data_IF_171479514098
#
_entry.id   IF_171479514098
#
_cell.length_a   1.000
_cell.length_b   1.000
_cell.length_c   1.000
_cell.angle_alpha   90.00
_cell.angle_beta   90.00
_cell.angle_gamma   90.00
#
_symmetry.space_group_name_H-M   'P 1'
#
loop_
_entity.id
_entity.type
_entity.pdbx_description
1 polymer ?
#
# COMPACT_ATOMS: atom_id res chain seq x y z
N UNK A 1 -28.74 7.33 10.50
CA UNK A 1 -28.06 8.16 9.55
C UNK A 1 -28.54 7.21 8.33
N UNK A 2 -29.10 7.97 7.20
CA UNK A 2 -29.59 7.17 5.99
C UNK A 2 -28.73 6.08 5.43
N UNK A 3 -28.54 5.01 4.69
CA UNK A 3 -27.54 4.29 4.21
C UNK A 3 -26.79 4.76 3.36
N UNK A 4 -27.49 5.70 2.16
CA UNK A 4 -26.65 6.45 1.44
C UNK A 4 -25.82 7.67 2.02
N UNK A 5 -25.89 8.27 2.86
CA UNK A 5 -25.57 9.68 3.88
C UNK A 5 -24.23 8.58 4.45
N UNK A 6 -24.45 7.14 4.80
CA UNK A 6 -23.11 6.74 5.30
C UNK A 6 -21.82 6.25 4.42
N UNK A 7 -22.74 5.65 3.29
CA UNK A 7 -21.29 5.82 2.68
C UNK A 7 -21.09 6.55 1.87
N UNK A 8 -21.73 8.04 1.67
CA UNK A 8 -21.02 9.73 1.20
C UNK A 8 -19.90 9.67 2.48
N UNK A 9 -20.38 9.74 3.45
CA UNK A 9 -19.12 9.78 4.82
C UNK A 9 -18.45 8.93 4.47
N UNK A 10 -17.82 7.54 4.61
CA UNK A 10 -17.16 6.74 4.49
C UNK A 10 -16.31 6.82 3.27
N UNK A 11 -16.39 7.55 1.95
CA UNK A 11 -15.58 8.02 0.98
C UNK A 11 -15.12 8.97 1.20
N UNK A 12 -16.17 10.12 1.88
CA UNK A 12 -15.02 11.41 1.89
C UNK A 12 -13.99 10.87 3.11
N UNK A 13 -14.22 10.18 4.52
CA UNK A 13 -13.21 9.63 4.81
C UNK A 13 -11.97 9.05 4.06
N UNK A 14 -12.39 8.14 3.24
CA UNK A 14 -11.30 7.50 2.88
C UNK A 14 -10.56 8.35 2.13
N UNK A 15 -11.15 9.53 1.44
CA UNK A 15 -10.80 10.39 0.53
C UNK A 15 -9.69 11.26 1.15
N UNK A 16 -10.23 11.57 2.52
CA UNK A 16 -8.92 12.74 3.55
C UNK A 16 -7.59 11.70 3.94
N UNK A 17 -8.18 10.22 4.04
CA UNK A 17 -7.29 9.29 4.54
C UNK A 17 -5.49 9.24 3.52
N UNK A 18 -6.47 9.02 2.46
CA UNK A 18 -5.84 8.79 1.21
C UNK A 18 -4.91 10.19 0.77
N UNK A 19 -5.53 11.05 0.41
CA UNK A 19 -4.70 12.09 0.71
C UNK A 19 -3.84 12.69 1.71
N UNK A 20 -3.87 12.38 2.96
CA UNK A 20 -2.37 11.79 4.36
C UNK A 20 -1.89 10.89 3.77
N UNK A 21 -1.99 9.77 3.16
CA UNK A 21 -0.83 9.19 2.49
C UNK A 21 -0.28 9.30 1.89
N UNK A 22 -1.08 9.99 0.84
CA UNK A 22 0.28 11.07 -0.58
C UNK A 22 0.84 12.07 -0.08
N UNK A 23 0.82 12.50 1.04
CA UNK A 23 1.57 13.88 1.63
C UNK A 23 3.02 13.02 2.32
N UNK A 24 3.09 11.58 2.36
CA UNK A 24 4.05 11.45 3.13
C UNK A 24 5.59 11.39 2.04
N UNK A 25 6.82 11.44 2.51
CA UNK A 25 7.49 11.16 1.50
C UNK A 25 8.15 10.01 0.57
N UNK A 26 7.55 9.02 2.08
CA UNK A 26 7.44 7.67 0.90
C UNK A 26 6.58 7.37 0.16
N UNK A 27 5.18 8.13 -0.06
CA UNK A 27 4.18 8.11 -1.34
C UNK A 27 4.45 9.24 -2.13
N UNK A 28 5.59 9.80 -1.99
CA UNK A 28 5.97 11.41 -3.02
C UNK A 28 7.24 10.16 -3.82
N UNK A 29 8.25 9.26 -3.51
CA UNK A 29 8.67 8.95 -4.44
C UNK A 29 8.78 7.56 -5.37
N UNK A 30 9.34 8.22 -6.25
CA UNK A 30 9.77 7.11 -7.32
C UNK A 30 10.02 5.47 -7.01
N UNK A 31 10.36 5.86 -5.32
CA UNK A 31 10.75 4.18 -4.53
C UNK A 31 9.35 3.42 -4.27
N UNK A 32 8.48 4.00 -4.38
CA UNK A 32 7.38 3.30 -4.01
C UNK A 32 7.38 1.52 -4.84
N UNK A 33 7.46 1.98 -5.90
CA UNK A 33 7.59 0.69 -7.13
C UNK A 33 8.77 0.84 -7.60
N UNK A 34 10.04 1.71 -7.42
CA UNK A 34 11.57 0.99 -7.24
C UNK A 34 11.73 0.36 -6.14
N UNK A 35 11.66 0.46 -5.07
CA UNK A 35 11.51 -0.20 -3.77
C UNK A 35 11.30 -1.28 -4.36
N UNK A 36 10.15 -1.76 -4.47
CA UNK A 36 8.93 -2.71 -4.74
C UNK A 36 9.96 -3.55 -6.03
N UNK A 37 10.46 -3.13 -7.15
CA UNK A 37 11.33 -3.75 -7.92
C UNK A 37 13.10 -4.09 -7.18
N UNK A 38 13.21 -3.16 -6.55
CA UNK A 38 14.53 -3.11 -6.11
C UNK A 38 14.66 -4.24 -5.02
N UNK A 39 13.64 -4.40 -4.68
CA UNK A 39 13.03 -5.67 -3.13
C UNK A 39 13.21 -6.90 -4.20
N UNK A 40 12.77 -6.58 -5.03
CA UNK A 40 13.04 -8.24 -6.28
C UNK A 40 13.91 -8.42 -6.85
N UNK A 41 14.81 -7.31 -7.42
CA UNK A 41 16.05 -7.29 -8.49
C UNK A 41 17.08 -7.58 -7.03
N UNK A 42 17.15 -7.22 -5.77
CA UNK A 42 18.27 -7.97 -4.64
C UNK A 42 18.62 -9.26 -4.87
N UNK A 43 18.02 -10.19 -5.69
CA UNK A 43 18.12 -11.74 -5.20
C UNK A 43 18.12 -12.14 -6.92
N UNK A 44 19.03 -12.48 -7.88
CA UNK A 44 18.83 -13.32 -8.70
C UNK A 44 20.44 -14.34 -8.53
N UNK A 45 19.57 -15.88 -8.26
CA UNK A 45 20.22 -17.02 -8.36
C UNK A 45 20.78 -17.06 -9.44
N UNK A 46 22.59 -16.72 -9.66
CA UNK A 46 22.71 -17.70 -10.73
C UNK A 46 22.47 -19.22 -10.96
N UNK A 47 21.93 -19.29 -11.96
CA UNK A 47 21.44 -20.80 -12.00
C UNK A 47 22.76 -21.94 -12.70
N UNK A 48 23.65 -21.81 -12.94
CA UNK A 48 25.18 -22.63 -12.79
C UNK A 48 25.73 -22.66 -11.63
N UNK A 49 25.68 -21.42 -11.06
CA UNK A 49 26.85 -21.68 -9.52
C UNK A 49 26.49 -21.90 -8.42
N UNK A 50 24.98 -21.24 -8.47
CA UNK A 50 23.99 -21.17 -6.84
C UNK A 50 24.51 -20.13 -6.02
N UNK A 51 25.08 -19.53 -6.61
CA UNK A 51 25.82 -18.30 -5.83
C UNK A 51 24.66 -17.32 -5.84
N UNK A 52 24.41 -16.43 -4.69
CA UNK A 52 23.68 -15.71 -5.04
C UNK A 52 24.45 -14.39 -4.97
N UNK A 53 24.41 -13.95 -5.56
CA UNK A 53 25.26 -12.71 -6.19
C UNK A 53 24.56 -11.49 -5.90
N UNK A 54 24.22 -11.22 -4.67
CA UNK A 54 23.93 -9.65 -4.09
C UNK A 54 24.69 -8.74 -4.69
N UNK A 55 24.52 -8.28 -5.76
CA UNK A 55 24.75 -6.75 -6.25
C UNK A 55 24.22 -6.29 -4.99
N UNK A 56 25.12 -5.90 -4.06
CA UNK A 56 24.89 -4.82 -3.10
C UNK A 56 24.71 -3.63 -3.22
N UNK A 57 23.52 -3.22 -3.72
CA UNK A 57 22.84 -2.45 -4.40
C UNK A 57 22.27 -1.57 -2.29
N UNK A 58 23.21 -0.99 -1.82
CA UNK A 58 23.18 -1.11 -0.18
C UNK A 58 22.14 0.72 -0.56
N UNK A 59 20.90 0.42 -0.80
CA UNK A 59 19.98 1.44 -1.19
C UNK A 59 20.12 1.85 0.57
N UNK A 60 20.13 3.30 0.69
CA UNK A 60 19.55 3.41 2.01
C UNK A 60 18.79 2.97 2.69
N UNK A 61 18.54 2.75 3.76
CA UNK A 61 17.44 1.96 4.29
C UNK A 61 16.79 3.20 4.37
N UNK A 62 15.34 3.37 4.49
CA UNK A 62 14.53 5.08 5.07
C UNK A 62 14.53 4.89 6.56
N UNK A 63 14.71 6.20 6.82
CA UNK A 63 14.60 6.15 8.16
C UNK A 63 13.25 5.18 9.04
N UNK A 64 13.44 4.84 10.40
CA UNK A 64 12.34 4.46 11.27
C UNK A 64 11.04 5.27 10.98
N UNK A 65 11.18 6.34 11.49
CA UNK A 65 10.39 7.35 11.90
C UNK A 65 9.36 7.37 10.86
N UNK A 66 9.50 7.30 9.69
CA UNK A 66 8.95 7.68 8.25
C UNK A 66 8.25 6.14 7.89
N UNK A 67 8.79 5.46 8.34
CA UNK A 67 8.13 4.22 7.88
C UNK A 67 6.56 3.54 8.88
N UNK A 68 7.07 4.18 10.12
CA UNK A 68 6.17 4.20 11.19
C UNK A 68 5.36 4.95 11.09
N UNK A 69 5.30 6.17 10.76
CA UNK A 69 4.88 7.24 10.31
C UNK A 69 3.37 6.31 9.02
N UNK A 70 4.20 6.11 7.77
CA UNK A 70 3.44 5.77 6.74
C UNK A 70 2.66 4.21 7.07
N UNK A 71 2.73 3.49 7.89
CA UNK A 71 2.02 1.85 8.60
C UNK A 71 1.21 2.97 9.74
N UNK A 72 0.98 4.00 10.46
CA UNK A 72 -0.06 4.42 11.25
C UNK A 72 -0.95 4.53 10.26
N UNK A 73 -0.52 5.96 9.23
CA UNK A 73 -1.77 6.23 8.54
C UNK A 73 -2.60 5.33 7.36
N UNK A 74 -1.84 3.85 7.32
CA UNK A 74 -2.67 2.69 6.91
C UNK A 74 -3.45 1.68 7.57
N UNK A 75 -3.11 1.81 8.93
CA UNK A 75 -3.60 1.20 10.13
C UNK A 75 -5.17 1.11 10.18
N UNK A 76 -5.43 2.14 10.15
CA UNK A 76 -7.35 2.41 10.31
C UNK A 76 -7.60 1.79 9.26
N UNK A 77 -7.53 1.96 7.81
CA UNK A 77 -7.26 1.19 6.84
C UNK A 77 -7.81 -0.77 7.19
N UNK A 78 -7.08 -1.13 7.99
CA UNK A 78 -7.24 -2.25 8.08
C UNK A 78 -7.21 -2.74 9.78
N UNK A 79 -7.71 -1.63 10.81
CA UNK A 79 -8.20 -2.24 11.76
C UNK A 79 -9.40 -0.82 11.98
N UNK A 80 -10.48 -1.65 13.18
CA UNK A 80 -11.48 -0.97 12.98
C UNK A 80 -11.25 -0.15 14.58
N UNK A 81 -10.09 0.25 15.05
CA UNK A 81 -9.82 1.32 16.28
C UNK A 81 -10.03 2.77 16.06
N UNK A 82 -10.33 3.09 14.88
CA UNK A 82 -10.70 4.51 15.19
C UNK A 82 -12.00 4.44 14.00
N UNK A 83 -13.45 4.95 15.19
CA UNK A 83 -14.49 5.16 14.16
C UNK A 83 -14.50 6.19 13.51
N UNK A 84 -13.70 6.99 13.51
CA UNK A 84 -13.84 8.23 12.55
C UNK A 84 -13.28 7.87 11.18
N UNK A 85 -12.51 6.94 11.16
CA UNK A 85 -11.52 6.55 10.05
C UNK A 85 -12.76 5.25 9.08
N UNK A 86 -12.59 4.97 8.05
CA UNK A 86 -13.17 4.15 7.04
C UNK A 86 -12.33 2.91 7.31
N UNK A 87 -12.88 1.70 7.21
CA UNK A 87 -12.14 0.06 7.33
C UNK A 87 -12.09 0.18 5.64
N UNK A 88 -11.33 -0.53 4.88
CA UNK A 88 -11.30 -0.97 3.52
C UNK A 88 -12.66 -1.57 3.33
N UNK A 89 -12.86 -2.52 4.00
CA UNK A 89 -13.86 -2.70 3.83
C UNK A 89 -15.28 -2.58 3.67
N UNK A 90 -15.69 -1.40 4.29
CA UNK A 90 -16.92 -0.01 4.18
C UNK A 90 -16.24 0.70 3.18
N UNK A 91 -15.18 0.87 2.78
CA UNK A 91 -15.06 1.46 1.49
C UNK A 91 -15.71 0.97 0.47
N UNK A 92 -15.24 -0.22 0.55
CA UNK A 92 -15.46 -1.77 -0.75
C UNK A 92 -16.83 -1.63 -1.09
N UNK A 93 -17.66 -1.80 0.02
CA UNK A 93 -19.32 -1.52 0.25
C UNK A 93 -19.65 -0.20 -0.33
N UNK A 94 -18.97 0.66 0.42
CA UNK A 94 -19.97 2.38 -0.54
C UNK A 94 -19.29 2.43 -2.24
N UNK A 95 -18.16 2.07 -2.38
CA UNK A 95 -17.69 1.88 -3.70
C UNK A 95 -18.98 0.94 -4.73
N UNK A 96 -19.26 0.03 -4.46
CA UNK A 96 -20.42 -0.86 -4.97
C UNK A 96 -21.61 -0.03 -4.83
N UNK A 97 -21.67 0.23 -3.90
CA UNK A 97 -23.49 1.29 -3.87
C UNK A 97 -23.65 1.97 -4.96
N UNK A 98 -22.63 2.70 -4.93
CA UNK A 98 -21.94 4.13 -6.09
C UNK A 98 -21.83 3.56 -7.59
N UNK A 99 -21.73 2.21 -8.10
CA UNK A 99 -21.26 1.43 -8.78
C UNK A 99 -22.31 1.49 -9.78
N UNK A 100 -21.89 2.09 -10.92
CA UNK A 100 -23.65 1.79 -12.41
C UNK A 100 -23.58 0.10 -12.44
N UNK A 101 -24.88 -0.04 -12.34
CA UNK A 101 -25.10 -1.77 -12.76
C UNK A 101 -24.68 -2.37 -13.83
N UNK A 102 -24.41 -1.09 -14.99
CA UNK A 102 -23.82 -2.12 -16.49
C UNK A 102 -22.16 -1.68 -16.32
N UNK A 103 -21.70 -0.93 -15.94
CA UNK A 103 -20.23 -0.54 -15.76
C UNK A 103 -19.22 -2.06 -15.53
N UNK A 104 -19.26 -3.27 -16.19
CA UNK A 104 -18.68 -4.07 -16.18
C UNK A 104 -17.22 -4.09 -15.73
N UNK A 105 -16.80 -2.62 -16.37
CA UNK A 105 -15.05 -2.45 -15.65
C UNK A 105 -14.73 -2.06 -14.69
N UNK A 106 -15.82 -1.24 -14.11
CA UNK A 106 -15.70 -0.98 -12.78
C UNK A 106 -15.90 -2.00 -12.01
N UNK A 107 -16.92 -3.16 -12.52
CA UNK A 107 -17.31 -3.99 -11.37
C UNK A 107 -16.18 -4.98 -10.87
N UNK A 108 -15.76 -5.60 -12.35
CA UNK A 108 -14.22 -5.56 -12.48
C UNK A 108 -13.07 -5.10 -11.21
N UNK A 109 -13.54 -3.85 -11.13
CA UNK A 109 -11.62 -3.19 -10.39
C UNK A 109 -12.26 -3.54 -9.08
N UNK A 110 -13.32 -3.00 -8.99
CA UNK A 110 -14.11 -3.09 -7.59
C UNK A 110 -13.89 -4.44 -6.91
N UNK A 111 -13.81 -5.40 -7.48
CA UNK A 111 -14.11 -7.24 -7.29
C UNK A 111 -12.27 -7.39 -7.07
N UNK A 112 -11.53 -6.54 -7.99
CA UNK A 112 -10.48 -7.12 -8.04
C UNK A 112 -9.35 -5.93 -6.55
N UNK A 113 -9.89 -5.21 -5.97
CA UNK A 113 -9.45 -4.20 -5.21
C UNK A 113 -9.81 -4.92 -3.80
N UNK A 114 -10.74 -5.27 -3.43
CA UNK A 114 -11.98 -6.34 -2.47
C UNK A 114 -10.76 -7.42 -2.34
N UNK A 115 -10.38 -8.37 -3.36
CA UNK A 115 -9.60 -9.72 -3.12
C UNK A 115 -8.32 -9.11 -2.83
N UNK A 116 -7.78 -7.70 -3.14
CA UNK A 116 -6.43 -7.40 -2.70
C UNK A 116 -6.42 -6.82 -1.28
N UNK A 117 -7.26 -6.17 -0.94
CA UNK A 117 -7.56 -5.50 0.23
C UNK A 117 -7.44 -6.92 1.53
N UNK A 118 -8.64 -7.73 1.20
CA UNK A 118 -8.64 -8.78 2.16
C UNK A 118 -7.71 -9.80 1.97
N UNK A 119 -6.41 -9.69 1.24
CA UNK A 119 -4.81 -10.34 1.51
C UNK A 119 -3.67 -9.33 1.95
N UNK A 120 -4.57 -8.18 2.26
CA UNK A 120 -3.71 -7.03 2.46
C UNK A 120 -3.38 -6.99 4.09
N UNK A 121 -2.02 -7.31 4.51
CA UNK A 121 -1.35 -7.39 3.80
C UNK A 121 -0.20 -8.74 4.03
N UNK A 122 0.07 -9.16 2.22
CA UNK A 122 0.65 -9.94 1.87
C UNK A 122 1.49 -10.68 2.93
N UNK A 123 1.73 -11.87 2.72
CA UNK A 123 2.46 -12.37 3.16
C UNK A 123 3.55 -12.51 2.61
N UNK A 124 4.83 -11.93 2.28
CA UNK A 124 5.63 -12.11 1.67
C UNK A 124 6.96 -12.87 1.93
N UNK A 125 7.41 -14.02 1.09
CA UNK A 125 8.11 -14.95 1.57
C UNK A 125 9.46 -14.39 2.42
N UNK A 126 9.72 -14.58 3.70
CA UNK A 126 10.97 -14.01 4.29
C UNK A 126 12.34 -14.51 3.57
N UNK A 127 13.20 -13.49 3.61
CA UNK A 127 14.19 -13.82 3.32
C UNK A 127 14.78 -14.54 4.34
N UNK A 128 15.08 -15.99 4.47
CA UNK A 128 16.12 -17.13 5.94
C UNK A 128 17.69 -16.72 4.85
N UNK A 129 18.24 -15.69 5.34
CA UNK A 129 19.37 -15.74 5.42
C UNK A 129 19.90 -16.38 6.67
N UNK A 130 19.63 -17.39 7.39
CA UNK A 130 19.90 -18.34 8.48
C UNK A 130 18.95 -19.63 8.48
N UNK A 131 20.07 -20.60 7.53
CA UNK A 131 19.59 -22.30 7.56
C UNK A 131 19.90 -22.15 8.97
N UNK A 132 18.83 -21.88 10.40
CA UNK A 132 19.22 -22.25 11.57
C UNK A 132 18.60 -22.21 12.49
N UNK A 133 16.87 -21.71 12.22
CA UNK A 133 15.73 -21.87 13.31
C UNK A 133 14.82 -22.73 12.89
N UNK A 134 14.36 -23.83 13.10
CA UNK A 134 13.10 -24.36 12.63
C UNK A 134 12.25 -24.11 13.96
N UNK A 135 12.11 -23.16 14.03
CA UNK A 135 10.28 -22.61 14.47
C UNK A 135 10.02 -22.34 13.69
N UNK A 136 8.41 -22.76 13.35
CA UNK A 136 7.19 -22.02 12.35
C UNK A 136 6.88 -21.03 12.83
N UNK A 137 6.67 -20.61 13.97
CA UNK A 137 6.62 -19.67 14.65
C UNK A 137 6.99 -17.83 14.75
N UNK A 138 8.59 -18.03 14.16
CA UNK A 138 8.95 -17.21 14.02
C UNK A 138 8.94 -15.72 13.12
N UNK A 139 7.59 -15.72 12.35
CA UNK A 139 7.28 -14.80 11.06
C UNK A 139 6.25 -13.81 10.95
N UNK A 140 5.62 -13.08 12.00
CA UNK A 140 4.82 -12.55 11.85
C UNK A 140 5.44 -10.72 12.08
N UNK A 141 5.95 -10.18 10.98
CA UNK A 141 6.41 -9.50 10.41
C UNK A 141 5.89 -8.05 11.47
N UNK A 142 6.91 -7.27 12.37
CA UNK A 142 5.84 -6.36 13.19
C UNK A 142 5.24 -5.13 12.84
N UNK A 143 5.19 -5.11 11.37
CA UNK A 143 4.31 -4.48 10.19
C UNK A 143 2.65 -4.76 10.07
N UNK A 144 2.79 -5.80 9.85
CA UNK A 144 1.59 -6.79 10.11
C UNK A 144 1.28 -6.79 10.98
N UNK A 145 1.65 -6.99 12.08
CA UNK A 145 1.03 -7.00 13.31
C UNK A 145 0.95 -5.78 13.85
N UNK A 146 1.72 -4.67 13.67
CA UNK A 146 0.83 -3.28 13.96
C UNK A 146 -0.47 -3.37 12.89
N UNK A 147 -0.54 -3.31 11.60
CA UNK A 147 -1.66 -3.17 10.79
C UNK A 147 -2.75 -3.94 11.27
N UNK A 148 -2.69 -5.14 11.91
CA UNK A 148 -3.75 -5.67 12.19
C UNK A 148 -4.11 -5.46 14.20
N UNK A 149 -3.43 -4.43 14.73
CA UNK A 149 -4.16 -4.13 16.07
C UNK A 149 -2.86 -5.12 17.19
N UNK A 150 -2.13 -5.87 16.75
CA UNK A 150 -1.06 -6.90 17.52
C UNK A 150 -0.23 -6.41 17.92
N UNK A 151 0.33 -4.99 17.60
CA UNK A 151 1.28 -4.18 18.15
C UNK A 151 1.38 -2.84 18.71
N UNK A 152 2.20 -2.15 19.58
CA UNK A 152 1.74 -0.90 19.95
C UNK A 152 2.69 -0.22 19.16
N UNK A 153 2.51 1.50 19.25
CA UNK A 153 3.22 2.66 18.50
C UNK A 153 5.21 2.13 18.68
N UNK A 154 5.18 2.29 20.16
CA UNK A 154 6.49 1.82 20.70
C UNK A 154 7.08 0.73 20.22
N UNK A 155 6.23 -0.52 20.54
CA UNK A 155 7.00 -1.95 19.78
C UNK A 155 7.31 -2.02 18.55
N UNK A 156 6.66 -1.27 17.60
CA UNK A 156 7.11 -0.96 15.93
C UNK A 156 8.40 -0.56 16.16
N UNK A 157 8.22 0.74 16.99
CA UNK A 157 9.46 1.82 16.26
C UNK A 157 10.31 0.69 16.82
N UNK A 158 10.62 0.20 18.11
CA UNK A 158 11.76 -0.39 18.45
C UNK A 158 12.59 -1.46 17.78
N UNK A 159 11.22 -2.36 16.86
CA UNK A 159 11.34 -3.34 16.15
C UNK A 159 11.99 -2.69 14.33
N UNK A 160 11.82 -1.29 14.57
CA UNK A 160 12.15 -0.76 12.88
C UNK A 160 13.31 -0.25 13.39
N UNK A 161 14.24 -0.58 14.29
CA UNK A 161 14.92 -0.03 14.78
C UNK A 161 16.55 -1.15 13.67
N UNK A 162 15.59 -2.41 13.69
CA UNK A 162 16.63 -3.43 12.63
C UNK A 162 15.93 -2.92 10.93
N UNK A 163 17.29 -2.80 10.21
CA UNK A 163 17.27 -2.85 9.33
C UNK A 163 16.51 -3.78 8.76
N UNK A 164 16.53 -5.31 8.62
CA UNK A 164 15.98 -6.24 7.87
C UNK A 164 14.28 -6.11 7.70
N UNK A 165 13.89 -5.84 9.32
CA UNK A 165 12.21 -5.47 9.81
C UNK A 165 12.01 -4.13 8.94
N UNK A 166 12.81 -3.32 9.21
CA UNK A 166 12.44 -1.84 8.05
C UNK A 166 12.45 -2.11 6.52
N UNK A 167 13.42 -2.54 6.22
CA UNK A 167 13.25 -3.41 4.81
C UNK A 167 11.27 -3.88 4.15
N UNK A 168 11.26 -4.62 5.33
CA UNK A 168 10.43 -5.71 4.96
C UNK A 168 8.96 -4.70 5.13
N UNK A 169 9.08 -3.80 6.52
CA UNK A 169 7.87 -2.74 6.99
C UNK A 169 7.70 -1.96 5.49
N UNK A 170 8.78 -1.17 4.76
CA UNK A 170 8.79 -0.70 3.55
C UNK A 170 7.86 -1.58 2.09
N UNK A 171 8.20 -2.27 2.03
CA UNK A 171 7.55 -3.45 1.02
C UNK A 171 5.96 -3.79 1.62
N UNK A 172 5.74 -3.43 2.68
CA UNK A 172 4.12 -3.00 3.11
C UNK A 172 3.61 -2.04 3.00
N UNK A 173 4.16 -0.99 3.50
CA UNK A 173 4.13 0.38 2.83
C UNK A 173 3.61 0.40 1.56
N UNK A 174 4.58 0.26 0.61
CA UNK A 174 4.36 0.10 -1.13
C UNK A 174 3.02 -0.40 -1.44
N UNK A 175 2.98 -1.61 -0.77
CA UNK A 175 1.64 -2.48 -1.59
C UNK A 175 0.55 -1.61 -0.66
N UNK A 176 0.39 -1.00 0.49
CA UNK A 176 -0.35 -0.25 1.06
C UNK A 176 -1.02 1.04 0.39
N UNK A 177 0.04 1.68 -0.22
CA UNK A 177 0.12 2.95 -0.99
C UNK A 177 -0.53 2.50 -2.37
N UNK A 178 -0.18 1.19 -3.26
CA UNK A 178 -0.84 1.05 -4.43
C UNK A 178 -2.28 0.70 -4.30
N UNK A 179 -2.82 0.07 -2.89
CA UNK A 179 -3.97 -0.28 -3.26
C UNK A 179 -4.61 1.14 -2.42
N UNK A 180 -4.00 2.09 -1.92
CA UNK A 180 -4.85 3.21 -1.71
C UNK A 180 -5.13 3.92 -2.83
N UNK A 181 -3.90 4.06 -3.90
CA UNK A 181 -4.58 4.68 -5.18
C UNK A 181 -5.20 4.29 -5.92
N UNK A 182 -4.99 3.17 -6.27
CA UNK A 182 -6.38 1.98 -6.99
C UNK A 182 -7.40 2.06 -6.41
N UNK A 183 -7.57 2.46 -5.24
CA UNK A 183 -9.00 2.94 -4.79
C UNK A 183 -9.57 4.10 -4.73
N UNK A 184 -8.80 4.75 -4.72
CA UNK A 184 -9.14 6.36 -5.28
C UNK A 184 -9.11 6.79 -6.73
N UNK A 185 -8.63 6.21 -7.57
CA UNK A 185 -9.04 6.05 -8.88
C UNK A 185 -10.31 5.67 -9.14
N UNK A 186 -10.45 5.14 -8.39
CA UNK A 186 -11.97 4.14 -8.71
C UNK A 186 -13.01 4.80 -7.92
N UNK A 187 -12.70 5.59 -6.49
CA UNK A 187 -13.68 6.53 -5.55
C UNK A 187 -13.78 7.80 -7.32
N UNK A 188 -12.75 8.17 -7.83
CA UNK A 188 -12.51 9.26 -8.19
C UNK A 188 -13.57 9.25 -9.93
N UNK A 189 -13.74 7.66 -10.17
CA UNK A 189 -14.46 7.70 -11.63
C UNK A 189 -15.75 7.67 -10.73
N UNK A 190 -15.88 6.96 -9.84
CA UNK A 190 -17.57 7.13 -9.26
C UNK A 190 -18.26 8.10 -9.08
N UNK A 191 -17.55 9.18 -7.96
CA UNK A 191 -17.94 9.99 -7.18
C UNK A 191 -16.81 11.03 -7.37
N UNK A 192 -16.44 12.25 -8.60
CA UNK A 192 -15.99 12.98 -8.99
C UNK A 192 -16.24 14.42 -8.05
N UNK A 193 -17.14 14.46 -7.19
CA UNK A 193 -18.18 15.63 -6.47
C UNK A 193 -16.70 14.64 -4.94
N UNK A 194 -16.08 14.00 -4.74
CA UNK A 194 -16.16 13.77 -3.39
C UNK A 194 -13.84 13.85 -3.65
N UNK A 195 -14.07 12.90 -4.76
CA UNK A 195 -12.33 12.83 -5.26
C UNK A 195 -12.22 13.42 -6.56
N UNK A 196 -11.73 14.90 -6.61
CA UNK A 196 -12.38 15.42 -8.19
C UNK A 196 -10.54 15.40 -8.97
N UNK A 197 -9.93 15.09 -8.33
CA UNK A 197 -8.86 15.04 -8.79
C UNK A 197 -8.06 13.24 -9.23
N UNK A 198 -7.86 13.09 -10.00
CA UNK A 198 -7.38 11.53 -10.40
C UNK A 198 -5.96 11.36 -9.97
N UNK A 199 -5.89 10.25 -9.10
CA UNK A 199 -4.76 9.21 -8.23
C UNK A 199 -3.33 10.17 -8.27
N UNK A 200 -3.24 10.60 -6.73
CA UNK A 200 -1.66 11.25 -7.01
C UNK A 200 -0.66 10.48 -7.64
N UNK A 201 -0.26 9.35 -7.50
CA UNK A 201 0.68 8.39 -8.12
C UNK A 201 0.54 8.91 -9.75
N UNK A 202 -0.65 8.34 -9.96
CA UNK A 202 -1.09 8.65 -11.75
C UNK A 202 -0.65 10.21 -11.80
N UNK A 203 -0.99 10.71 -11.33
CA UNK A 203 -0.48 12.40 -12.01
C UNK A 203 1.06 12.93 -11.75
N UNK A 204 1.29 12.37 -10.96
CA UNK A 204 3.02 12.39 -10.73
C UNK A 204 3.78 11.32 -11.64
N UNK A 205 3.12 10.50 -11.73
CA UNK A 205 3.85 9.86 -13.28
C UNK A 205 3.39 10.17 -14.76
N UNK A 206 2.30 11.02 -14.69
CA UNK A 206 2.03 11.98 -16.29
C UNK A 206 2.76 13.15 -16.27
N UNK A 207 2.68 14.06 -14.68
CA UNK A 207 3.68 14.70 -15.09
C UNK A 207 5.39 14.76 -15.23
N UNK A 208 5.71 13.63 -14.38
CA UNK A 208 7.23 13.60 -14.77
C UNK A 208 7.52 12.88 -16.61
N UNK A 209 6.69 11.97 -16.62
CA UNK A 209 6.26 11.13 -17.99
C UNK A 209 6.62 12.72 -19.22
N UNK A 210 5.87 13.49 -18.90
CA UNK A 210 5.79 15.04 -19.35
C UNK A 210 6.72 15.49 -19.39
N UNK A 211 7.79 15.64 -18.52
CA UNK A 211 8.60 16.56 -17.74
C UNK A 211 9.84 15.73 -18.56
N UNK A 212 10.04 14.35 -18.87
CA UNK A 212 10.75 13.35 -19.53
C UNK A 212 10.92 13.42 -21.17
N UNK A 213 9.61 13.93 -21.72
CA UNK A 213 8.91 14.41 -22.76
C UNK A 213 8.37 12.62 -23.33
N UNK A 214 8.05 11.49 -22.65
CA UNK A 214 7.08 10.42 -23.00
C UNK A 214 5.81 10.85 -22.83
N UNK A 215 5.24 10.97 -24.53
CA UNK A 215 3.48 10.95 -24.47
C UNK A 215 3.10 9.66 -23.70
N UNK A 216 2.30 10.06 -22.78
CA UNK A 216 0.82 8.70 -22.38
C UNK A 216 0.23 8.46 -23.31
N UNK A 217 -0.23 7.65 -24.33
CA UNK A 217 -1.22 7.84 -25.31
C UNK A 217 -2.55 6.64 -24.58
N UNK A 218 -3.03 7.55 -24.13
CA UNK A 218 -4.54 6.95 -23.57
C UNK A 218 -4.81 5.82 -24.38
N UNK A 219 -4.92 4.54 -23.19
CA UNK A 219 -5.33 3.47 -24.42
C UNK A 219 -6.66 4.26 -23.53
N UNK A 220 -7.63 4.39 -24.66
CA UNK A 220 -9.19 4.31 -24.31
C UNK A 220 -10.05 3.09 -24.41
#
# INVERSE_FOLDING_TARGET
>A
MKLPERHVRTLTGFERTAERVFTTELARREDATRLGRELQLGFGTDSETGDVAAQRLRLPSPAAKPVALALQLLRPLTTCVDHNEPMWSEVMSALDFHRPPDDMAITERVSTLRDRWARYPAPRLQFTLSAETTDEESHDEPARRFLHGDLGDGELLAALEDDHIRYAACSVVSDGFLLVNSTYQVLHRLRRDIAPEDGYFSRRLRDRAAAMGFQWSAME
#
